data_IF_979810176126
#
_entry.id   IF_979810176126
#
_cell.length_a   1.000
_cell.length_b   1.000
_cell.length_c   1.000
_cell.angle_alpha   90.00
_cell.angle_beta   90.00
_cell.angle_gamma   90.00
#
_symmetry.space_group_name_H-M   'P 1'
#
loop_
_entity.id
_entity.type
_entity.pdbx_description
1 polymer ?
#
# COMPACT_ATOMS: atom_id res chain seq x y z
N UNK A 1 -25.56 -24.18 7.26
CA UNK A 1 -24.68 -23.19 8.10
C UNK A 1 -24.27 -22.26 6.53
N UNK A 2 -24.86 -21.49 6.32
CA UNK A 2 -24.44 -20.09 5.06
C UNK A 2 -22.93 -19.59 6.22
N UNK A 3 -22.18 -20.45 5.21
CA UNK A 3 -20.72 -19.14 5.42
C UNK A 3 -20.65 -18.22 4.71
N UNK A 4 -21.32 -16.83 4.84
CA UNK A 4 -21.66 -15.45 4.43
C UNK A 4 -20.20 -16.04 3.77
N UNK A 5 -20.22 -15.72 2.63
CA UNK A 5 -18.52 -14.66 2.38
C UNK A 5 -18.60 -13.44 2.68
N UNK A 6 -17.37 -13.69 3.54
CA UNK A 6 -17.14 -12.06 3.73
C UNK A 6 -16.79 -11.37 3.17
N UNK A 7 -17.19 -10.09 2.47
CA UNK A 7 -16.95 -9.41 1.35
C UNK A 7 -15.59 -8.89 1.67
N UNK A 8 -15.07 -9.22 0.89
CA UNK A 8 -13.61 -8.79 1.01
C UNK A 8 -13.84 -7.14 0.45
N UNK A 9 -14.05 -6.20 1.11
CA UNK A 9 -14.69 -5.03 1.35
C UNK A 9 -13.39 -4.57 0.40
N UNK A 10 -13.64 -4.63 -1.04
CA UNK A 10 -12.53 -3.64 -1.29
C UNK A 10 -12.50 -2.03 -1.25
N UNK A 11 -12.30 -1.47 0.30
CA UNK A 11 -12.21 -0.34 0.27
C UNK A 11 -10.98 -0.20 -0.91
N UNK A 12 -10.90 0.79 -1.73
CA UNK A 12 -9.84 1.17 -2.97
C UNK A 12 -8.55 1.42 -2.30
N UNK A 13 -7.29 0.59 -1.80
CA UNK A 13 -6.36 0.61 -0.77
C UNK A 13 -5.72 1.54 -1.75
N UNK A 14 -4.76 1.99 -1.15
CA UNK A 14 -4.17 3.18 -1.99
C UNK A 14 -2.71 1.79 -1.74
N UNK A 15 -1.94 1.87 -2.85
CA UNK A 15 -0.96 0.49 -2.85
C UNK A 15 0.64 1.88 -2.61
N UNK A 16 1.37 1.58 -2.38
CA UNK A 16 2.89 1.97 -2.36
C UNK A 16 3.74 1.44 -2.49
N UNK A 17 4.25 1.75 -3.26
CA UNK A 17 5.16 1.13 -3.93
C UNK A 17 6.77 1.05 -3.61
N UNK A 18 7.88 0.05 -4.01
CA UNK A 18 9.09 0.90 -3.43
C UNK A 18 10.05 -0.32 -3.92
N UNK A 19 11.43 0.83 -4.18
CA UNK A 19 12.57 0.14 -5.04
C UNK A 19 13.30 -0.69 -4.16
N UNK A 20 13.45 -1.05 -2.62
CA UNK A 20 13.78 -1.94 -1.78
C UNK A 20 12.61 -2.36 -1.07
N UNK A 21 13.04 -3.91 -0.54
CA UNK A 21 12.12 -4.43 0.63
C UNK A 21 12.77 -3.26 2.00
N UNK A 22 13.72 -3.31 1.93
CA UNK A 22 14.41 -2.07 3.21
C UNK A 22 13.17 -1.02 3.21
N UNK A 23 13.33 -0.13 2.07
CA UNK A 23 12.05 1.21 1.88
C UNK A 23 10.87 0.67 2.17
N UNK A 24 10.41 -0.63 1.96
CA UNK A 24 8.61 -0.98 2.21
C UNK A 24 9.00 -1.04 3.73
N UNK A 25 9.69 -1.81 4.49
CA UNK A 25 9.78 -1.90 5.41
C UNK A 25 9.94 -0.60 6.67
N UNK A 26 10.60 -0.06 6.10
CA UNK A 26 10.82 1.41 6.61
C UNK A 26 9.52 1.99 6.46
N UNK A 27 9.21 2.07 5.22
CA UNK A 27 7.87 3.07 5.26
C UNK A 27 6.65 2.35 5.82
N UNK A 28 6.19 1.33 6.56
CA UNK A 28 5.38 0.46 7.35
C UNK A 28 5.76 1.28 8.59
N UNK A 29 7.01 0.94 9.30
CA UNK A 29 6.94 1.22 9.97
C UNK A 29 6.92 3.00 10.80
N UNK A 30 7.34 3.85 9.35
CA UNK A 30 6.56 5.16 9.99
C UNK A 30 5.33 5.42 10.20
N UNK A 31 4.40 4.46 8.71
CA UNK A 31 3.32 4.83 8.83
C UNK A 31 2.71 4.05 10.02
N UNK A 32 3.03 3.16 10.48
CA UNK A 32 2.66 2.79 11.90
C UNK A 32 2.80 3.51 13.24
N UNK A 33 3.90 4.19 13.00
CA UNK A 33 4.32 5.03 14.26
C UNK A 33 3.49 6.61 13.90
N UNK A 34 3.02 7.04 12.54
CA UNK A 34 2.54 7.71 12.29
C UNK A 34 0.90 7.82 12.69
N UNK A 35 0.62 6.14 13.66
CA UNK A 35 -0.77 5.79 14.34
C UNK A 35 -1.52 5.43 12.94
N UNK A 36 -1.27 5.23 11.81
CA UNK A 36 -2.03 4.87 10.50
C UNK A 36 -2.30 3.38 10.25
N UNK A 37 -2.88 3.02 9.77
CA UNK A 37 -3.17 1.39 9.94
C UNK A 37 -2.31 1.27 7.95
N UNK A 38 -1.72 -0.06 8.24
CA UNK A 38 -1.10 -0.41 6.66
C UNK A 38 -0.96 -2.02 6.93
N UNK A 39 -0.57 -2.61 5.77
CA UNK A 39 -0.80 -3.90 5.78
C UNK A 39 0.60 -4.10 4.83
N UNK A 40 1.46 -5.25 5.01
CA UNK A 40 2.34 -5.05 3.40
C UNK A 40 1.51 -6.13 2.55
N UNK A 41 1.49 -6.12 1.13
CA UNK A 41 1.35 -6.76 0.65
C UNK A 41 2.28 -6.87 -0.75
N UNK A 42 1.75 -8.32 -1.34
CA UNK A 42 2.54 -8.32 -2.69
C UNK A 42 2.62 -6.98 -3.65
N UNK A 43 3.77 -7.29 -3.99
CA UNK A 43 3.61 -6.00 -5.31
C UNK A 43 2.43 -6.14 -6.21
N UNK A 44 1.72 -6.16 -6.91
CA UNK A 44 0.76 -5.91 -7.69
C UNK A 44 1.15 -5.48 -9.06
N UNK A 45 0.25 -7.03 -10.08
CA UNK A 45 0.92 -6.99 -11.46
C UNK A 45 0.51 -5.93 -12.31
N UNK A 46 1.89 -5.70 -13.37
CA UNK A 46 1.81 -4.44 -13.84
C UNK A 46 1.94 -3.20 -13.63
N UNK A 47 2.34 -3.04 -12.58
CA UNK A 47 3.76 -2.01 -12.06
C UNK A 47 5.10 -1.88 -12.37
N UNK A 48 5.76 -0.81 -12.64
CA UNK A 48 7.06 -0.99 -13.03
C UNK A 48 8.23 -1.94 -13.08
N UNK A 49 9.07 -2.39 -13.75
CA UNK A 49 10.47 -3.10 -13.45
C UNK A 49 11.45 -2.17 -12.92
N UNK A 50 12.16 -2.81 -11.73
CA UNK A 50 13.17 -2.22 -10.78
C UNK A 50 11.70 -1.93 -9.59
N UNK A 51 10.94 -1.84 -9.29
CA UNK A 51 10.96 -2.26 -7.70
C UNK A 51 11.23 -3.38 -7.32
N UNK A 52 10.46 -3.35 -5.83
CA UNK A 52 10.94 -4.67 -5.10
C UNK A 52 9.57 -5.54 -4.92
N UNK A 53 9.61 -6.36 -4.90
CA UNK A 53 8.20 -7.92 -4.67
C UNK A 53 7.63 -7.48 -3.38
N UNK A 54 7.76 -6.40 -2.94
CA UNK A 54 6.47 -6.14 -1.52
C UNK A 54 6.31 -4.36 -2.04
N UNK A 55 5.01 -4.32 -1.69
CA UNK A 55 4.48 -3.09 -1.38
C UNK A 55 3.41 -3.37 -0.08
N UNK A 56 3.48 -1.76 0.62
CA UNK A 56 2.79 -1.46 1.57
C UNK A 56 1.03 -0.64 1.39
N UNK A 57 0.19 -1.64 1.16
CA UNK A 57 -1.10 -1.09 1.29
C UNK A 57 -1.86 -0.14 2.78
N UNK A 58 -2.47 1.01 2.23
CA UNK A 58 -2.83 1.60 3.05
C UNK A 58 -4.45 2.19 2.80
N UNK A 59 -4.83 3.00 3.60
CA UNK A 59 -6.37 3.63 3.07
C UNK A 59 -6.22 4.65 2.44
N UNK A 60 -6.93 5.02 1.38
CA UNK A 60 -6.34 5.77 0.61
C UNK A 60 -7.55 7.26 0.98
N UNK A 61 -8.53 7.00 1.67
CA UNK A 61 -8.84 8.11 2.67
C UNK A 61 -7.66 8.88 3.67
N UNK A 62 -6.43 8.45 4.23
CA UNK A 62 -5.04 8.75 4.93
C UNK A 62 -3.83 9.26 3.69
N UNK A 63 -4.40 8.90 2.53
CA UNK A 63 -3.32 9.34 1.57
C UNK A 63 -2.12 10.50 1.90
N UNK A 64 -3.13 11.20 1.74
CA UNK A 64 -2.37 12.98 2.10
C UNK A 64 -1.22 12.71 3.74
N UNK A 65 -1.79 11.79 4.87
CA UNK A 65 -1.01 12.36 6.16
C UNK A 65 0.06 11.39 5.68
N UNK A 66 0.02 9.95 5.08
CA UNK A 66 0.82 8.87 4.95
C UNK A 66 1.77 9.35 4.04
N UNK A 67 1.46 9.90 2.68
CA UNK A 67 2.32 10.72 2.22
C UNK A 67 3.42 11.78 2.77
N UNK A 68 2.79 12.59 3.47
CA UNK A 68 3.42 13.43 4.46
C UNK A 68 4.68 12.99 5.36
N UNK A 69 4.19 11.77 6.02
CA UNK A 69 4.82 11.19 6.80
C UNK A 69 6.40 10.27 6.17
N UNK A 70 6.12 9.82 4.86
CA UNK A 70 7.02 9.21 4.40
C UNK A 70 8.08 9.84 3.40
N UNK A 71 7.47 10.98 3.01
CA UNK A 71 7.86 12.25 2.49
C UNK A 71 9.47 12.80 3.42
N UNK A 72 8.23 12.86 4.99
CA UNK A 72 9.07 13.52 6.31
C UNK A 72 10.50 12.09 6.05
N UNK A 73 10.49 11.23 6.78
CA UNK A 73 11.23 10.50 6.62
C UNK A 73 12.35 9.95 5.93
N UNK A 74 11.98 10.68 4.02
CA UNK A 74 13.04 10.56 3.25
C UNK A 74 12.70 9.28 2.36
N UNK A 75 11.68 9.02 2.55
CA UNK A 75 11.60 6.96 1.98
C UNK A 75 11.05 7.79 0.49
N UNK A 76 11.72 7.05 -0.72
CA UNK A 76 10.73 7.14 -1.73
C UNK A 76 9.97 5.95 -2.15
N UNK A 77 8.74 6.28 -2.29
CA UNK A 77 7.77 5.89 -2.99
C UNK A 77 7.09 5.98 -3.91
N UNK A 78 6.20 5.02 -4.73
CA UNK A 78 5.42 5.35 -5.52
C UNK A 78 4.05 5.17 -5.49
N UNK A 79 3.12 5.93 -5.58
CA UNK A 79 1.56 5.60 -5.34
C UNK A 79 0.82 4.80 -6.40
N UNK A 80 0.15 3.20 -6.19
CA UNK A 80 -0.68 2.73 -7.05
C UNK A 80 -1.90 2.44 -6.58
N UNK A 81 -3.02 3.27 -7.05
CA UNK A 81 -4.26 2.77 -6.47
C UNK A 81 -4.79 1.67 -7.43
N UNK A 82 -5.30 0.27 -6.54
CA UNK A 82 -6.33 -0.14 -7.22
C UNK A 82 -7.68 0.51 -7.78
N UNK A 83 -7.19 0.66 -8.69
CA UNK A 83 -8.72 1.30 -9.48
C UNK A 83 -9.17 -0.48 -9.73
N UNK A 84 -10.42 -0.72 -8.92
CA UNK A 84 -10.70 -2.00 -9.63
C UNK A 84 -10.69 -2.84 -10.88
N UNK A 85 -9.59 -3.33 -11.18
CA UNK A 85 -9.45 -4.31 -12.29
C UNK A 85 -10.75 -5.51 -12.48
N UNK A 86 -12.17 -4.71 -12.41
CA UNK A 86 -12.78 -5.70 -12.67
C UNK A 86 -13.15 -5.72 -14.67
N UNK A 87 -12.76 -6.96 -14.85
CA UNK A 87 -12.91 -7.18 -16.25
C UNK A 87 -11.91 -7.14 -17.13
N UNK A 88 -11.04 -7.42 -17.65
CA UNK A 88 -11.01 -7.36 -19.23
C UNK A 88 -10.69 -9.08 -19.82
#
# INVERSE_FOLDING_TARGET
>A
MIVSGGSEETKGGLVLLFGSTHDALAGEAVILEGGCWCDIVERPPGTADGLCGLAVEVDAGDEAGITGLLQNAGIAFETYRRDGQDGA
#
